data_IF_897398304085
#
_entry.id   IF_897398304085
#
_cell.length_a   1.000
_cell.length_b   1.000
_cell.length_c   1.000
_cell.angle_alpha   90.00
_cell.angle_beta   90.00
_cell.angle_gamma   90.00
#
_symmetry.space_group_name_H-M   'P 1'
#
loop_
_entity.id
_entity.type
_entity.pdbx_description
1 polymer ?
#
# COMPACT_ATOMS: atom_id res chain seq x y z
N UNK A 1 -4.58 -1.27 23.13
CA UNK A 1 -3.56 -2.08 23.63
C UNK A 1 -2.40 -0.75 23.46
N UNK A 2 -2.14 -0.56 24.67
CA UNK A 2 -0.80 0.64 24.97
C UNK A 2 0.79 0.23 24.40
N UNK A 3 1.27 0.60 23.38
CA UNK A 3 2.80 0.21 23.67
C UNK A 3 3.21 1.99 23.25
N UNK A 4 4.50 2.31 24.11
CA UNK A 4 5.28 3.48 23.95
C UNK A 4 4.33 4.72 24.01
N UNK A 5 3.25 4.81 24.37
CA UNK A 5 2.26 5.72 25.25
C UNK A 5 1.19 5.79 23.29
N UNK A 6 1.46 5.13 22.70
CA UNK A 6 0.30 4.90 21.72
C UNK A 6 -0.57 3.55 21.69
N UNK A 7 -2.21 4.36 21.90
CA UNK A 7 -3.00 3.21 21.89
C UNK A 7 -3.22 2.98 20.24
N UNK A 8 -2.67 1.41 19.86
CA UNK A 8 -3.25 0.97 18.54
C UNK A 8 -4.63 0.98 18.48
N UNK A 9 -5.74 0.49 19.45
CA UNK A 9 -7.49 0.38 19.33
C UNK A 9 -7.47 1.55 18.52
N UNK A 10 -7.50 2.64 18.85
CA UNK A 10 -7.72 3.90 18.98
C UNK A 10 -6.80 4.77 17.48
N UNK A 11 -5.31 3.86 17.49
CA UNK A 11 -4.52 4.87 16.40
C UNK A 11 -4.82 5.01 14.72
N UNK A 12 -5.50 4.17 14.11
CA UNK A 12 -5.56 3.81 12.76
C UNK A 12 -7.01 4.85 12.67
N UNK A 13 -7.64 4.74 13.54
CA UNK A 13 -9.19 5.83 13.38
C UNK A 13 -8.66 7.45 13.66
N UNK A 14 -7.69 7.85 14.03
CA UNK A 14 -7.33 9.00 14.25
C UNK A 14 -6.34 9.34 13.20
N UNK A 15 -5.85 8.52 12.62
CA UNK A 15 -4.35 9.12 11.67
C UNK A 15 -4.73 8.59 10.67
N UNK A 16 -3.98 9.39 9.51
CA UNK A 16 -3.77 10.21 9.05
C UNK A 16 -4.76 11.38 9.30
N UNK A 17 -4.69 12.54 10.03
CA UNK A 17 -5.96 13.60 10.12
C UNK A 17 -6.29 14.03 8.89
N UNK A 18 -7.25 15.22 8.45
CA UNK A 18 -6.98 15.60 7.78
C UNK A 18 -5.79 16.21 6.88
N UNK A 19 -5.06 16.98 7.48
CA UNK A 19 -3.50 17.55 6.75
C UNK A 19 -2.65 16.26 5.97
N UNK A 20 -2.39 15.33 6.46
CA UNK A 20 -2.09 13.66 6.80
C UNK A 20 -0.53 13.47 7.74
N UNK A 21 -0.86 14.10 8.80
CA UNK A 21 -0.52 14.38 10.19
C UNK A 21 -0.50 12.43 10.58
N UNK A 22 0.49 12.21 11.39
CA UNK A 22 0.48 11.02 12.22
C UNK A 22 1.04 12.03 13.15
N UNK A 23 0.49 12.21 14.36
CA UNK A 23 0.95 13.14 14.97
C UNK A 23 2.06 14.47 14.77
N UNK A 24 2.94 14.57 15.15
CA UNK A 24 4.22 15.31 15.27
C UNK A 24 4.97 14.67 13.42
N UNK A 25 4.46 13.82 12.52
CA UNK A 25 4.81 12.89 11.82
C UNK A 25 4.15 13.18 10.52
N UNK A 26 4.61 13.38 9.30
CA UNK A 26 3.95 13.84 7.76
C UNK A 26 3.58 14.65 7.72
N UNK A 27 2.41 14.94 6.78
CA UNK A 27 2.19 16.21 6.32
C UNK A 27 2.23 16.07 4.25
N UNK A 28 1.76 17.05 4.05
CA UNK A 28 1.90 16.93 2.85
C UNK A 28 2.47 18.50 2.39
N UNK A 29 3.15 18.03 1.24
CA UNK A 29 4.41 19.23 1.24
C UNK A 29 4.67 19.29 -0.54
N UNK A 30 3.32 19.61 -1.03
CA UNK A 30 2.72 19.14 -2.49
C UNK A 30 3.33 20.58 -3.39
N UNK A 31 4.65 21.08 -4.20
CA UNK A 31 4.28 22.68 -4.83
C UNK A 31 2.81 22.64 -5.16
N UNK A 32 2.65 24.17 -5.26
CA UNK A 32 1.59 24.80 -5.14
C UNK A 32 1.20 24.50 -6.91
N UNK A 33 1.98 24.00 -8.07
CA UNK A 33 1.16 24.11 -9.31
C UNK A 33 0.82 22.57 -9.73
N UNK A 34 1.24 21.89 -8.74
CA UNK A 34 0.29 20.48 -8.41
C UNK A 34 -0.86 19.91 -7.34
N UNK A 35 -0.98 20.83 -6.47
CA UNK A 35 -2.05 21.42 -5.67
C UNK A 35 -3.15 20.45 -6.80
N UNK A 36 -3.52 21.48 -7.29
CA UNK A 36 -5.00 20.85 -7.76
C UNK A 36 -4.73 19.21 -8.42
N UNK A 37 -4.05 19.04 -9.11
CA UNK A 37 -3.66 17.38 -9.49
C UNK A 37 -4.02 16.22 -8.28
N UNK A 38 -3.05 16.81 -7.32
CA UNK A 38 -3.20 16.27 -6.39
C UNK A 38 -4.76 15.91 -5.14
N UNK A 39 -5.30 16.83 -5.32
CA UNK A 39 -6.79 16.83 -5.15
C UNK A 39 -7.77 16.61 -5.92
N UNK A 40 -7.91 16.65 -7.42
CA UNK A 40 -8.41 15.61 -8.59
C UNK A 40 -8.17 13.74 -7.73
N UNK A 41 -6.87 14.06 -6.95
CA UNK A 41 -6.56 11.99 -7.41
C UNK A 41 -7.15 11.81 -5.70
N UNK A 42 -7.23 12.78 -4.88
CA UNK A 42 -7.52 12.75 -3.54
C UNK A 42 -8.99 12.46 -3.07
N UNK A 43 -9.57 13.17 -3.78
CA UNK A 43 -11.56 13.16 -4.59
C UNK A 43 -11.59 11.80 -5.01
N UNK A 44 -10.50 11.51 -5.90
CA UNK A 44 -11.07 10.40 -6.77
C UNK A 44 -11.18 9.03 -5.82
N UNK A 45 -9.70 9.04 -4.81
CA UNK A 45 -9.77 7.73 -3.88
C UNK A 45 -10.62 7.76 -2.91
N UNK A 46 -11.29 9.11 -2.19
CA UNK A 46 -12.34 8.55 -1.41
C UNK A 46 -13.41 8.54 -1.80
N UNK A 47 -13.66 8.54 -3.21
CA UNK A 47 -14.98 8.20 -4.01
C UNK A 47 -14.74 6.77 -4.28
N UNK A 48 -14.11 6.60 -5.40
CA UNK A 48 -13.54 5.37 -6.15
C UNK A 48 -13.31 4.38 -5.89
N UNK A 49 -12.04 4.43 -4.30
CA UNK A 49 -11.90 3.29 -3.96
C UNK A 49 -12.51 2.70 -3.12
N UNK A 50 -13.98 3.36 -2.68
CA UNK A 50 -14.84 2.65 -1.51
C UNK A 50 -15.84 1.78 -2.82
N UNK A 51 -15.69 2.06 -3.46
CA UNK A 51 -16.88 1.31 -4.98
C UNK A 51 -17.08 0.15 -5.10
N UNK A 52 -18.05 -0.75 -4.73
CA UNK A 52 -18.02 -2.42 -4.94
C UNK A 52 -17.00 -2.92 -6.64
N UNK A 53 -17.71 -1.74 -7.49
CA UNK A 53 -16.77 -2.13 -8.82
C UNK A 53 -15.22 -2.13 -8.97
N UNK A 54 -14.64 -1.22 -7.89
CA UNK A 54 -13.16 -0.71 -7.64
C UNK A 54 -12.74 -1.72 -7.04
N UNK A 55 -13.60 -2.17 -5.93
CA UNK A 55 -12.68 -3.32 -5.21
C UNK A 55 -12.98 -4.88 -5.63
N UNK A 56 -13.67 -4.94 -6.36
CA UNK A 56 -13.97 -6.46 -7.29
C UNK A 56 -13.40 -6.16 -8.10
N UNK A 57 -12.85 -5.59 -8.91
CA UNK A 57 -11.90 -5.53 -10.06
C UNK A 57 -10.31 -5.49 -9.78
N UNK A 58 -10.11 -4.59 -8.50
CA UNK A 58 -8.84 -4.89 -8.16
C UNK A 58 -8.50 -5.86 -7.18
N UNK A 59 -9.59 -7.20 -6.24
CA UNK A 59 -9.05 -8.07 -6.33
C UNK A 59 -8.81 -9.12 -6.95
N UNK A 60 -9.90 -9.11 -8.52
CA UNK A 60 -9.68 -9.75 -9.49
C UNK A 60 -7.68 -9.95 -9.97
N UNK A 61 -7.95 -8.29 -10.40
CA UNK A 61 -6.03 -8.41 -11.01
C UNK A 61 -5.53 -8.88 -9.66
N UNK A 62 -5.52 -8.32 -8.72
CA UNK A 62 -4.77 -9.34 -7.71
C UNK A 62 -4.53 -10.89 -7.41
N UNK A 63 -5.42 -11.56 -7.71
CA UNK A 63 -5.73 -12.81 -7.71
C UNK A 63 -5.14 -13.48 -9.00
N UNK A 64 -5.47 -12.95 -10.51
CA UNK A 64 -5.14 -13.41 -11.70
C UNK A 64 -3.97 -12.70 -12.31
N UNK A 65 -3.49 -11.95 -12.31
CA UNK A 65 -2.21 -11.31 -12.86
C UNK A 65 -1.24 -11.12 -11.62
N UNK A 66 -1.27 -10.50 -10.32
CA UNK A 66 -0.73 -10.26 -9.31
C UNK A 66 -0.06 -11.72 -8.76
N UNK A 67 -0.49 -12.69 -8.54
CA UNK A 67 -0.99 -13.51 -7.73
C UNK A 67 -0.60 -13.65 -6.33
N UNK A 68 -1.87 -12.62 -5.89
CA UNK A 68 -1.97 -12.28 -4.58
C UNK A 68 -3.13 -13.39 -3.83
N UNK A 69 -3.02 -13.55 -2.81
CA UNK A 69 -1.94 -13.21 -1.42
C UNK A 69 -0.45 -14.40 -1.69
N UNK A 70 0.79 -13.24 -1.46
CA UNK A 70 1.60 -14.34 -1.68
C UNK A 70 2.11 -15.02 0.02
N UNK A 71 2.84 -16.11 -0.28
CA UNK A 71 2.87 -17.19 0.62
C UNK A 71 3.60 -16.69 1.87
N UNK A 72 3.81 -16.95 3.07
CA UNK A 72 4.64 -16.75 4.21
C UNK A 72 5.41 -18.13 4.26
N UNK A 73 6.77 -17.79 4.21
CA UNK A 73 7.31 -18.85 4.63
C UNK A 73 8.28 -18.77 5.23
N UNK A 74 8.58 -20.49 6.26
CA UNK A 74 9.11 -20.26 7.69
C UNK A 74 10.82 -20.65 6.96
N UNK A 75 11.59 -19.99 7.55
CA UNK A 75 12.91 -20.29 7.54
C UNK A 75 14.07 -20.87 8.72
N UNK A 76 13.63 -21.91 8.84
CA UNK A 76 13.71 -23.42 9.67
C UNK A 76 15.75 -23.03 9.92
N UNK A 77 16.20 -23.31 9.07
CA UNK A 77 17.89 -23.65 8.93
C UNK A 77 18.01 -22.22 9.41
N UNK A 78 17.78 -21.61 9.27
CA UNK A 78 18.44 -19.99 9.65
C UNK A 78 17.66 -19.41 11.12
N UNK A 79 16.49 -19.85 11.40
CA UNK A 79 16.07 -19.95 12.50
C UNK A 79 16.71 -20.50 13.50
N UNK A 80 17.37 -21.96 12.94
CA UNK A 80 17.91 -23.16 14.15
C UNK A 80 19.87 -22.20 14.61
N UNK A 81 20.27 -21.64 13.24
CA UNK A 81 21.31 -21.02 13.27
C UNK A 81 21.61 -19.89 14.23
N UNK A 82 20.05 -18.93 14.36
CA UNK A 82 20.13 -17.93 14.96
C UNK A 82 20.01 -17.98 16.83
N UNK A 83 19.26 -18.67 16.65
CA UNK A 83 19.73 -19.97 18.31
C UNK A 83 18.51 -19.31 19.02
N UNK A 84 18.03 -19.55 20.09
CA UNK A 84 17.59 -18.74 21.41
C UNK A 84 15.86 -18.68 21.15
N UNK A 85 15.33 -19.68 20.59
CA UNK A 85 13.86 -19.58 20.33
C UNK A 85 13.13 -18.22 19.52
N UNK A 86 13.97 -17.83 18.27
CA UNK A 86 13.42 -17.47 16.92
C UNK A 86 13.19 -17.89 16.16
N UNK A 87 12.14 -17.77 15.37
CA UNK A 87 11.38 -18.12 14.59
C UNK A 87 11.60 -16.79 13.87
N UNK A 88 11.76 -17.36 12.00
CA UNK A 88 12.40 -16.13 11.13
C UNK A 88 11.26 -16.88 10.23
N UNK A 89 10.29 -15.65 9.80
CA UNK A 89 9.39 -16.16 8.45
C UNK A 89 9.92 -15.03 7.63
N UNK A 90 9.61 -14.87 5.99
CA UNK A 90 9.80 -14.23 4.78
C UNK A 90 8.39 -14.07 4.46
N UNK A 91 7.54 -12.94 4.24
CA UNK A 91 6.71 -12.73 3.27
C UNK A 91 7.37 -12.72 1.83
N UNK A 92 6.70 -13.37 0.78
CA UNK A 92 7.50 -14.16 -0.35
C UNK A 92 7.06 -12.80 -1.20
N UNK A 93 7.42 -11.81 -1.20
CA UNK A 93 6.70 -10.64 -2.25
C UNK A 93 7.79 -11.07 -3.63
N UNK A 94 8.85 -11.77 -3.43
CA UNK A 94 9.62 -12.30 -4.71
C UNK A 94 8.93 -13.30 -5.61
N UNK A 95 7.61 -13.70 -4.82
CA UNK A 95 6.96 -14.27 -6.08
C UNK A 95 5.02 -13.56 -6.19
N UNK A 96 5.68 -12.18 -6.11
CA UNK A 96 4.55 -11.32 -6.55
C UNK A 96 4.60 -11.51 -8.23
N UNK A 97 4.34 -11.22 -9.43
CA UNK A 97 4.59 -10.84 -10.98
C UNK A 97 5.53 -10.77 -11.57
N UNK A 98 5.87 -9.86 -10.68
CA UNK A 98 7.64 -9.25 -11.32
C UNK A 98 8.23 -9.18 -10.48
N UNK A 99 7.95 -10.11 -9.32
CA UNK A 99 9.23 -10.13 -8.62
C UNK A 99 9.51 -9.27 -7.47
N UNK A 100 8.75 -8.41 -7.33
CA UNK A 100 8.77 -7.25 -6.23
C UNK A 100 7.82 -6.65 -5.87
N UNK A 101 8.15 -6.25 -4.58
CA UNK A 101 6.41 -5.52 -4.02
C UNK A 101 6.01 -4.44 -4.34
N UNK A 102 6.80 -3.74 -5.16
CA UNK A 102 5.84 -2.48 -5.73
C UNK A 102 4.33 -2.49 -6.66
N UNK A 103 4.42 -3.91 -7.34
CA UNK A 103 3.50 -4.19 -7.90
C UNK A 103 2.18 -4.05 -7.16
N UNK A 104 2.60 -4.36 -5.75
CA UNK A 104 1.08 -4.26 -4.92
C UNK A 104 0.20 -2.84 -4.87
N UNK A 105 1.05 -1.44 -5.22
CA UNK A 105 0.72 -0.38 -5.11
C UNK A 105 0.43 0.10 -7.07
N UNK A 106 1.11 -0.22 -7.75
CA UNK A 106 1.23 -0.41 -8.90
C UNK A 106 -0.58 -0.67 -9.51
N UNK A 107 -0.91 -1.61 -9.00
CA UNK A 107 -1.95 -2.39 -9.52
C UNK A 107 -3.11 -1.49 -9.09
N UNK A 108 -3.25 -0.54 -7.34
CA UNK A 108 -4.48 0.39 -6.97
C UNK A 108 -4.41 1.28 -8.23
N UNK A 109 -3.00 2.24 -8.28
CA UNK A 109 -2.93 3.29 -8.43
C UNK A 109 -3.16 3.55 -10.38
N UNK A 110 -2.82 2.75 -10.82
CA UNK A 110 -3.14 2.64 -12.13
C UNK A 110 -5.07 2.05 -12.53
N UNK A 111 -5.23 1.53 -11.93
CA UNK A 111 -6.71 1.13 -11.76
C UNK A 111 -7.53 2.57 -11.57
N UNK A 112 -6.82 3.12 -10.23
CA UNK A 112 -7.87 4.80 -9.96
C UNK A 112 -7.54 5.55 -11.09
N UNK A 113 -6.68 5.88 -11.99
CA UNK A 113 -6.13 6.56 -12.83
C UNK A 113 -7.01 6.03 -13.96
N UNK A 114 -7.39 4.50 -14.20
CA UNK A 114 -8.25 4.57 -15.18
C UNK A 114 -9.50 4.90 -14.83
N UNK A 115 -10.44 4.75 -14.20
CA UNK A 115 -11.33 4.94 -13.21
C UNK A 115 -12.21 6.52 -13.50
N UNK A 116 -10.81 7.08 -13.07
CA UNK A 116 -10.26 8.75 -13.06
C UNK A 116 -10.60 9.65 -15.25
N UNK A 117 -10.64 8.16 -15.66
CA UNK A 117 -10.49 8.56 -17.25
C UNK A 117 -8.74 8.98 -17.93
N UNK A 118 -8.03 8.87 -17.24
CA UNK A 118 -6.96 8.85 -17.68
C UNK A 118 -6.11 8.18 -18.61
N UNK A 119 -5.48 8.74 -19.80
CA UNK A 119 -5.36 8.27 -21.25
C UNK A 119 -3.95 7.91 -20.72
N UNK A 120 -3.22 8.15 -20.34
CA UNK A 120 -1.59 7.75 -19.99
C UNK A 120 -1.33 7.60 -18.43
N UNK A 121 -0.34 6.76 -18.57
CA UNK A 121 0.57 7.05 -16.73
C UNK A 121 1.92 7.35 -17.33
N UNK A 122 2.58 7.83 -16.02
CA UNK A 122 3.92 7.86 -16.28
C UNK A 122 4.54 7.08 -15.24
N UNK A 123 5.37 6.42 -14.99
CA UNK A 123 5.94 5.91 -13.92
C UNK A 123 7.60 6.62 -13.88
N UNK A 124 7.84 7.26 -12.73
CA UNK A 124 9.40 7.45 -12.59
C UNK A 124 9.74 6.55 -11.48
N UNK A 125 11.28 6.68 -11.62
CA UNK A 125 11.58 5.44 -11.00
C UNK A 125 13.48 6.10 -10.70
N UNK A 126 13.84 5.78 -9.47
CA UNK A 126 15.22 6.19 -8.98
C UNK A 126 16.30 5.07 -9.15
N UNK A 127 15.89 3.89 -9.58
CA UNK A 127 16.43 2.51 -9.84
C UNK A 127 16.46 2.35 -11.37
#
# INVERSE_FOLDING_TARGET
>A
MMYNNIDFDTYFKNYPDAKGYFGKYGGSYIPPELQTAMNEISEAYQTICKSRQFICELRRIRKEFQGRPTPISHLARLSDKIGTGVQLYVKREDLNHTGAHKLNHCMGEVLLAKYMGKKKVIAETGA
#
